data_IF_310428113534
#
_entry.id   IF_310428113534
#
_cell.length_a   1.000
_cell.length_b   1.000
_cell.length_c   1.000
_cell.angle_alpha   90.00
_cell.angle_beta   90.00
_cell.angle_gamma   90.00
#
_symmetry.space_group_name_H-M   'P 1'
#
loop_
_entity.id
_entity.type
_entity.pdbx_description
1 polymer ?
#
# COMPACT_ATOMS: atom_id res chain seq x y z
N UNK A 1 5.57 14.89 7.98
CA UNK A 1 6.18 14.49 6.74
C UNK A 1 6.39 15.61 5.45
N UNK A 2 7.31 16.17 5.15
CA UNK A 2 7.17 17.47 4.28
C UNK A 2 6.97 16.92 2.76
N UNK A 3 6.23 17.74 1.58
CA UNK A 3 5.40 17.58 0.51
C UNK A 3 6.71 16.52 -0.08
N UNK A 4 8.02 16.91 0.07
CA UNK A 4 9.04 16.25 -0.85
C UNK A 4 8.98 14.65 -0.34
N UNK A 5 9.25 13.97 0.81
CA UNK A 5 8.90 12.94 1.32
C UNK A 5 7.26 12.10 0.72
N UNK A 6 6.14 12.71 0.61
CA UNK A 6 5.17 12.46 -0.03
C UNK A 6 5.71 12.14 -1.52
N UNK A 7 6.08 12.86 -2.24
CA UNK A 7 6.53 12.48 -3.80
C UNK A 7 7.39 11.09 -4.11
N UNK A 8 8.16 11.06 -3.08
CA UNK A 8 9.35 10.03 -2.83
C UNK A 8 8.60 8.61 -2.53
N UNK A 9 8.02 8.81 -1.77
CA UNK A 9 6.49 8.16 -0.92
C UNK A 9 5.63 7.18 -2.41
N UNK A 10 5.29 8.59 -2.80
CA UNK A 10 4.46 8.24 -4.02
C UNK A 10 5.07 7.09 -5.04
N UNK A 11 6.50 7.58 -5.49
CA UNK A 11 7.03 7.08 -6.23
C UNK A 11 7.38 5.72 -6.22
N UNK A 12 7.60 5.67 -4.61
CA UNK A 12 8.35 3.93 -4.30
C UNK A 12 6.80 3.24 -4.59
N UNK A 13 5.63 4.02 -3.95
CA UNK A 13 4.60 2.17 -4.17
C UNK A 13 3.61 2.75 -5.35
N UNK A 14 3.78 4.04 -6.41
CA UNK A 14 3.20 3.90 -7.44
C UNK A 14 3.80 3.49 -8.90
N UNK A 15 5.16 3.24 -8.50
CA UNK A 15 6.49 2.83 -9.36
C UNK A 15 7.39 2.15 -9.19
N UNK A 16 7.18 1.21 -8.15
CA UNK A 16 7.94 -0.03 -7.44
C UNK A 16 9.25 -0.24 -8.33
N UNK A 17 10.25 0.14 -8.91
CA UNK A 17 11.15 0.19 -9.91
C UNK A 17 11.93 -1.70 -9.25
N UNK A 18 12.25 -2.16 -9.49
CA UNK A 18 13.10 -3.27 -9.22
C UNK A 18 12.70 -3.89 -7.77
N UNK A 19 10.92 -3.73 -7.82
CA UNK A 19 10.40 -4.26 -6.28
C UNK A 19 9.72 -5.61 -6.60
N UNK A 20 9.60 -6.85 -6.48
CA UNK A 20 8.36 -7.63 -6.18
C UNK A 20 7.32 -7.39 -6.13
N UNK A 21 6.12 -8.00 -6.95
CA UNK A 21 4.91 -7.61 -6.62
C UNK A 21 4.35 -9.00 -5.49
N UNK A 22 3.35 -7.99 -4.81
CA UNK A 22 2.59 -8.73 -4.27
C UNK A 22 1.90 -10.00 -4.48
N UNK A 23 1.66 -11.48 -4.58
CA UNK A 23 0.82 -12.13 -5.09
C UNK A 23 -0.49 -12.63 -4.20
N UNK A 24 -1.55 -11.90 -4.56
CA UNK A 24 -2.70 -12.35 -3.83
C UNK A 24 -3.75 -13.50 -5.22
N UNK A 25 -3.82 -14.76 -4.92
CA UNK A 25 -4.80 -15.78 -5.34
C UNK A 25 -4.43 -15.63 -5.98
N UNK A 26 -2.85 -15.78 -6.67
CA UNK A 26 -2.18 -16.20 -8.46
C UNK A 26 -2.20 -14.94 -8.92
N UNK A 27 -2.57 -13.83 -9.10
CA UNK A 27 -2.76 -12.43 -9.20
C UNK A 27 -1.53 -11.56 -8.97
N UNK A 28 -0.47 -11.24 -9.27
CA UNK A 28 0.95 -10.04 -9.32
C UNK A 28 -0.16 -8.54 -8.87
N UNK A 29 0.00 -8.04 -7.75
CA UNK A 29 -0.21 -6.47 -7.71
C UNK A 29 0.80 -5.83 -7.76
N UNK A 30 1.64 -5.19 -8.98
CA UNK A 30 2.63 -4.60 -8.79
C UNK A 30 2.68 -3.33 -8.17
N UNK A 31 2.01 -2.61 -8.19
CA UNK A 31 2.00 -1.01 -7.53
C UNK A 31 0.55 -1.02 -6.45
N UNK A 32 0.58 0.16 -6.46
CA UNK A 32 -0.06 0.87 -5.17
C UNK A 32 -2.00 1.10 -6.01
N UNK A 33 -2.23 1.55 -7.71
CA UNK A 33 -3.23 1.23 -7.96
C UNK A 33 -4.12 -0.16 -8.24
N UNK A 34 -2.69 -1.18 -8.10
CA UNK A 34 -3.67 -2.51 -8.30
C UNK A 34 -3.93 -3.25 -6.83
N UNK A 35 -3.04 -2.82 -5.58
CA UNK A 35 -3.83 -3.02 -4.77
C UNK A 35 -5.07 -2.21 -4.21
N UNK A 36 -5.07 -0.66 -4.64
CA UNK A 36 -6.62 -0.51 -3.99
C UNK A 36 -7.68 -0.91 -5.25
N UNK A 37 -7.51 -1.21 -6.16
CA UNK A 37 -8.13 -1.80 -7.25
C UNK A 37 -8.99 -3.38 -6.62
N UNK A 38 -7.69 -3.94 -5.83
CA UNK A 38 -8.59 -5.58 -5.17
C UNK A 38 -8.63 -5.57 -3.83
N UNK A 39 -8.75 -3.92 -3.28
CA UNK A 39 -9.03 -4.39 -1.82
C UNK A 39 -10.83 -4.67 -1.04
N UNK A 40 -11.10 -4.28 -2.20
CA UNK A 40 -12.77 -5.53 -2.50
C UNK A 40 -12.73 -7.19 -2.42
N UNK A 41 -11.66 -7.26 -2.83
CA UNK A 41 -11.82 -8.67 -3.06
C UNK A 41 -10.77 -9.46 -1.79
N UNK A 42 -10.28 -8.68 -0.97
CA UNK A 42 -9.86 -8.78 0.42
C UNK A 42 -10.75 -9.32 1.33
N UNK A 43 -10.60 -9.86 2.31
CA UNK A 43 -10.93 -10.59 3.30
C UNK A 43 -10.85 -10.29 4.99
N UNK A 44 -9.42 -9.83 5.00
CA UNK A 44 -9.59 -9.04 6.00
C UNK A 44 -8.25 -9.82 6.63
N UNK A 45 -7.84 -11.31 6.35
CA UNK A 45 -6.78 -11.66 6.89
C UNK A 45 -5.54 -11.45 6.26
N UNK A 46 -5.85 -10.70 5.24
CA UNK A 46 -4.36 -10.52 4.22
C UNK A 46 -3.63 -8.86 4.60
N UNK A 47 -4.78 -8.37 5.69
CA UNK A 47 -3.59 -7.15 6.24
C UNK A 47 -2.66 -7.22 6.68
N UNK A 48 -1.97 -8.01 7.83
CA UNK A 48 -0.49 -7.99 8.18
C UNK A 48 0.34 -8.18 6.68
N UNK A 49 0.22 -8.82 5.89
CA UNK A 49 0.49 -9.30 4.34
C UNK A 49 0.72 -7.65 3.65
N UNK A 50 -0.32 -6.83 3.50
CA UNK A 50 -0.33 -5.64 2.96
C UNK A 50 0.29 -4.85 3.44
N UNK A 51 0.14 -4.75 5.08
CA UNK A 51 1.21 -3.87 5.87
C UNK A 51 2.63 -4.57 5.22
N UNK A 52 3.05 -5.57 5.98
CA UNK A 52 4.94 -5.60 4.87
C UNK A 52 4.92 -5.25 3.72
N UNK A 53 4.15 -5.76 2.55
CA UNK A 53 4.59 -5.27 1.34
C UNK A 53 4.89 -3.55 1.67
N UNK A 54 3.12 -2.82 1.57
CA UNK A 54 3.56 -1.39 2.34
C UNK A 54 5.12 -1.14 2.39
N UNK A 55 5.65 -1.37 3.44
CA UNK A 55 6.66 -0.79 4.57
C UNK A 55 7.97 -1.71 3.36
N UNK A 56 8.08 -2.84 2.51
CA UNK A 56 8.74 -2.96 1.55
C UNK A 56 9.04 -1.96 0.42
N UNK A 57 7.80 -1.51 0.16
CA UNK A 57 7.94 -0.27 -1.10
C UNK A 57 8.28 0.79 -0.14
N UNK A 58 8.28 1.06 0.90
CA UNK A 58 8.41 2.49 1.76
C UNK A 58 7.52 3.31 2.53
N UNK A 59 6.80 2.79 2.40
CA UNK A 59 5.24 3.38 3.24
C UNK A 59 5.17 2.73 5.29
N UNK A 60 6.64 2.60 5.74
CA UNK A 60 6.43 2.17 7.04
C UNK A 60 5.29 2.84 7.77
N UNK A 61 4.97 3.87 8.01
CA UNK A 61 4.17 4.57 8.52
C UNK A 61 2.62 4.26 9.00
N UNK A 62 1.68 3.81 7.36
CA UNK A 62 1.03 3.30 6.58
C UNK A 62 1.09 1.80 7.35
N UNK A 63 2.34 0.87 7.08
CA UNK A 63 2.50 -0.37 7.44
C UNK A 63 2.07 -1.06 8.76
N UNK A 64 2.36 0.30 9.94
CA UNK A 64 2.12 0.42 11.39
C UNK A 64 1.11 0.63 11.71
N UNK A 65 0.37 1.48 11.01
CA UNK A 65 -1.07 1.78 11.09
C UNK A 65 -2.31 0.54 10.89
N UNK A 66 -1.85 0.13 9.87
CA UNK A 66 -2.80 -1.44 9.64
C UNK A 66 -2.42 -2.51 10.42
N UNK A 67 -1.07 -2.64 11.31
CA UNK A 67 -0.66 -3.84 12.46
C UNK A 67 -1.62 -3.37 13.56
N UNK A 68 -1.35 -1.81 13.60
CA UNK A 68 -2.11 -1.33 15.22
C UNK A 68 -3.86 -1.86 14.96
N UNK A 69 -4.03 -1.60 13.84
CA UNK A 69 -6.05 -1.75 13.40
C UNK A 69 -6.24 -2.98 12.19
N UNK A 70 -5.62 -3.88 12.35
CA UNK A 70 -5.94 -4.38 10.92
C UNK A 70 -7.20 -4.74 10.13
N UNK A 71 -8.08 -4.41 11.16
CA UNK A 71 -9.69 -4.56 10.68
C UNK A 71 -9.74 -3.61 9.70
N UNK A 72 -9.20 -2.49 9.90
CA UNK A 72 -9.67 -0.79 9.52
C UNK A 72 -8.32 -0.73 8.07
N UNK A 73 -7.47 -2.02 7.78
CA UNK A 73 -6.71 -1.79 6.81
C UNK A 73 -7.03 -1.44 5.83
N UNK A 74 -8.27 -1.71 4.95
CA UNK A 74 -9.05 -1.08 4.00
C UNK A 74 -8.91 -0.18 3.74
N UNK A 75 -9.40 0.68 4.45
CA UNK A 75 -9.94 2.40 4.43
C UNK A 75 -8.45 2.83 5.23
N UNK A 76 -7.65 2.26 5.86
CA UNK A 76 -6.13 2.58 6.28
C UNK A 76 -5.37 3.00 4.53
N UNK A 77 -5.58 1.99 3.65
CA UNK A 77 -4.90 1.52 2.47
C UNK A 77 -5.55 2.68 1.58
N UNK A 78 -6.70 2.98 1.50
CA UNK A 78 -7.49 3.82 0.87
C UNK A 78 -7.30 5.24 0.85
N UNK A 79 -7.39 5.73 1.97
CA UNK A 79 -6.77 7.10 2.77
C UNK A 79 -5.31 7.04 2.05
N UNK A 80 -4.96 6.84 2.37
CA UNK A 80 -3.05 6.70 2.04
C UNK A 80 -3.71 7.06 0.57
N UNK A 81 -3.60 6.37 -0.27
CA UNK A 81 -4.24 6.40 -1.69
C UNK A 81 -4.51 7.49 -2.33
N UNK A 82 -5.19 8.17 -1.61
CA UNK A 82 -5.99 9.25 -1.74
C UNK A 82 -4.91 10.53 -1.63
N UNK A 83 -3.95 10.28 0.00
CA UNK A 83 -3.07 11.46 0.27
C UNK A 83 -1.98 11.23 -0.66
N UNK A 84 -1.50 10.46 -1.41
CA UNK A 84 -0.36 10.25 -2.08
C UNK A 84 -0.46 10.61 -3.89
N UNK A 85 -2.09 10.21 -3.95
CA UNK A 85 -2.35 10.38 -5.65
C UNK A 85 -2.26 11.86 -6.25
N UNK A 86 -2.07 12.86 -5.33
CA UNK A 86 -1.83 13.90 -6.54
C UNK A 86 -0.12 13.99 -6.25
N UNK A 87 0.49 13.01 -5.70
CA UNK A 87 2.27 13.37 -6.07
C UNK A 87 2.72 12.52 -6.55
N UNK A 88 2.13 11.67 -7.65
CA UNK A 88 2.93 10.89 -8.76
C UNK A 88 3.45 11.94 -9.70
#
# INVERSE_FOLDING_TARGET
>A
MADGDKHDMARGLFRPEGKSPYIFNGKPLNNFNDLKDYLVAFTGAEALWVASWLEYLGDAETADRIRRRPRDFKDIVLKRYRELKPYI
#
